data_IF_286820691170
#
_entry.id   IF_286820691170
#
_cell.length_a   1.000
_cell.length_b   1.000
_cell.length_c   1.000
_cell.angle_alpha   90.00
_cell.angle_beta   90.00
_cell.angle_gamma   90.00
#
_symmetry.space_group_name_H-M   'P 1'
#
loop_
_entity.id
_entity.type
_entity.pdbx_description
1 polymer ?
#
# COMPACT_ATOMS: atom_id res chain seq x y z
N UNK A 1 -5.41 -11.18 6.09
CA UNK A 1 -4.86 -10.12 6.31
C UNK A 1 -3.70 -10.19 6.50
N UNK A 2 -2.51 -9.84 5.98
CA UNK A 2 -1.22 -9.93 6.46
C UNK A 2 -0.64 -8.63 7.22
N UNK A 3 -0.08 -8.50 8.25
CA UNK A 3 0.66 -7.07 8.76
C UNK A 3 1.97 -7.37 8.10
N UNK A 4 2.18 -5.53 7.98
CA UNK A 4 3.38 -5.45 6.90
C UNK A 4 3.44 -4.22 7.69
N UNK A 5 5.03 -3.37 7.17
CA UNK A 5 5.25 -2.67 7.60
C UNK A 5 6.46 -1.59 6.48
N UNK A 6 6.15 -0.08 6.04
CA UNK A 6 6.47 0.35 5.08
C UNK A 6 8.16 0.69 5.70
N UNK A 7 8.58 0.28 4.91
CA UNK A 7 10.09 -0.11 5.04
C UNK A 7 10.88 1.20 4.69
N UNK A 8 9.95 2.05 3.62
CA UNK A 8 10.89 3.01 2.26
C UNK A 8 10.08 4.73 3.41
N UNK A 9 11.27 5.27 2.58
CA UNK A 9 10.93 7.18 3.35
C UNK A 9 9.71 7.47 3.30
N UNK A 10 9.40 6.91 2.08
CA UNK A 10 7.20 7.01 2.01
C UNK A 10 6.94 6.19 0.43
N UNK A 11 5.55 6.02 0.59
CA UNK A 11 5.02 5.48 -0.34
C UNK A 11 3.25 6.21 -0.58
N UNK A 12 3.27 6.59 -1.81
CA UNK A 12 1.94 6.97 -1.94
C UNK A 12 0.96 6.45 -2.29
N UNK A 13 -0.25 6.23 -1.55
CA UNK A 13 -1.09 5.31 -1.62
C UNK A 13 -2.34 6.26 -2.61
N UNK A 14 -2.66 5.37 -3.39
CA UNK A 14 -3.60 5.63 -5.02
C UNK A 14 -4.88 4.77 -4.50
N UNK A 15 -6.06 5.72 -4.88
CA UNK A 15 -7.31 4.96 -5.10
C UNK A 15 -7.48 3.68 -5.45
N UNK A 16 -6.74 4.28 -6.82
CA UNK A 16 -6.61 2.53 -8.09
C UNK A 16 -5.44 2.15 -7.94
N UNK A 17 -5.27 0.97 -8.60
CA UNK A 17 -3.86 0.52 -8.75
C UNK A 17 -3.08 0.92 -9.83
N UNK A 18 -3.28 2.16 -10.39
CA UNK A 18 -2.74 3.02 -11.69
C UNK A 18 -1.66 3.86 -11.07
N UNK A 19 -0.64 4.21 -11.05
CA UNK A 19 0.64 4.87 -10.77
C UNK A 19 -0.14 6.79 -10.80
N UNK A 20 -1.02 6.97 -12.30
CA UNK A 20 -2.23 8.00 -12.34
C UNK A 20 -3.08 8.08 -11.98
N UNK A 21 -3.14 7.65 -10.80
CA UNK A 21 -4.65 7.79 -10.08
C UNK A 21 -4.80 8.65 -9.52
N UNK A 22 -5.55 8.39 -8.80
CA UNK A 22 -6.44 9.75 -7.38
C UNK A 22 -5.43 8.82 -6.36
N UNK A 23 -4.21 10.49 -5.69
CA UNK A 23 -3.50 10.14 -4.80
C UNK A 23 -4.57 9.99 -3.23
N UNK A 24 -4.77 9.02 -2.63
CA UNK A 24 -5.37 9.14 -1.52
C UNK A 24 -4.82 9.42 -0.48
N UNK A 25 -3.64 9.32 -0.12
CA UNK A 25 -2.85 9.25 1.14
C UNK A 25 -0.75 8.84 0.89
N UNK A 26 -0.43 9.53 1.73
CA UNK A 26 0.86 9.39 1.65
C UNK A 26 1.85 8.28 3.24
N UNK A 27 2.12 7.15 2.95
CA UNK A 27 2.19 6.66 4.02
C UNK A 27 4.21 7.08 4.43
N UNK A 28 4.37 7.10 5.54
CA UNK A 28 5.52 7.30 5.59
C UNK A 28 6.59 5.98 6.42
N UNK A 29 7.89 5.93 6.49
CA UNK A 29 8.16 4.51 7.32
C UNK A 29 8.17 4.66 8.62
N UNK A 30 7.80 2.99 8.81
CA UNK A 30 7.29 2.84 9.91
C UNK A 30 6.41 2.78 10.22
N UNK A 31 5.09 3.55 9.81
CA UNK A 31 3.16 3.23 9.76
C UNK A 31 2.83 1.85 9.59
N UNK A 32 2.04 1.31 10.51
CA UNK A 32 1.74 0.34 10.55
C UNK A 32 0.75 -0.15 9.58
N UNK A 33 0.82 -1.07 8.31
CA UNK A 33 -0.36 -1.33 7.31
C UNK A 33 -0.86 -2.71 7.45
N UNK A 34 -1.98 -2.79 7.06
CA UNK A 34 -1.84 -4.05 6.44
C UNK A 34 -2.42 -4.21 5.43
N UNK A 35 -2.19 -5.54 5.03
CA UNK A 35 -2.00 -5.82 3.61
C UNK A 35 -3.51 -6.50 3.24
N UNK A 36 -4.20 -6.27 2.60
CA UNK A 36 -5.71 -7.05 2.74
C UNK A 36 -5.15 -7.72 0.91
N UNK A 37 -5.29 -8.94 0.88
CA UNK A 37 -5.60 -10.04 0.11
C UNK A 37 -4.89 -9.56 -1.16
N UNK A 38 -3.24 -10.36 -1.34
CA UNK A 38 -2.17 -9.82 -2.27
C UNK A 38 -2.70 -10.16 -3.50
N UNK A 39 -1.78 -8.86 -4.36
CA UNK A 39 -1.96 -8.80 -6.05
C UNK A 39 -3.09 -8.60 -6.56
N UNK A 40 -3.06 -6.92 -7.23
CA UNK A 40 -3.54 -7.12 -8.48
C UNK A 40 -3.86 -7.58 -9.32
N UNK A 41 -4.86 -8.47 -9.67
CA UNK A 41 -4.82 -9.54 -10.59
C UNK A 41 -4.49 -8.91 -11.76
N UNK A 42 -4.99 -7.76 -12.09
CA UNK A 42 -4.84 -6.47 -13.48
C UNK A 42 -3.13 -6.08 -13.86
N UNK A 43 -2.97 -5.60 -12.25
CA UNK A 43 -1.54 -4.65 -12.18
C UNK A 43 -0.45 -5.04 -11.57
N UNK A 44 0.69 -6.22 -12.31
CA UNK A 44 1.57 -6.16 -11.45
C UNK A 44 2.31 -5.41 -10.57
N UNK A 45 2.59 -5.98 -9.57
CA UNK A 45 3.37 -5.08 -8.16
C UNK A 45 2.45 -4.19 -7.81
N UNK A 46 1.15 -4.01 -7.76
CA UNK A 46 0.58 -3.46 -6.75
C UNK A 46 -0.40 -4.55 -5.50
N UNK A 47 -0.56 -3.66 -3.89
CA UNK A 47 -0.72 -4.15 -3.16
C UNK A 47 -1.61 -3.28 -2.27
N UNK A 48 -2.99 -3.87 -2.66
CA UNK A 48 -4.14 -3.29 -1.69
C UNK A 48 -3.51 -3.14 0.28
N UNK A 49 -3.85 -2.15 0.47
CA UNK A 49 -3.52 -2.23 2.11
C UNK A 49 -4.48 -1.33 2.58
N UNK A 50 -4.73 -1.49 4.02
CA UNK A 50 -5.92 -0.85 5.03
C UNK A 50 -4.27 0.18 5.77
N UNK A 51 -4.40 1.44 5.51
CA UNK A 51 -3.79 2.17 6.36
C UNK A 51 -4.28 2.32 7.85
N UNK A 52 -3.75 2.71 8.74
CA UNK A 52 -4.17 2.54 10.72
C UNK A 52 -5.00 3.57 10.18
N UNK A 53 -5.23 4.30 9.58
CA UNK A 53 -6.35 4.95 10.20
C UNK A 53 -7.77 5.07 9.26
N UNK A 54 -7.97 3.34 8.61
CA UNK A 54 -8.80 2.89 8.26
C UNK A 54 -9.09 2.98 7.30
N UNK A 55 -8.62 4.10 6.30
CA UNK A 55 -8.58 4.14 4.84
C UNK A 55 -7.70 3.34 4.38
N UNK A 56 -8.64 2.52 2.78
CA UNK A 56 -8.06 1.68 1.58
C UNK A 56 -7.39 2.69 0.43
N UNK A 57 -6.35 1.82 0.18
CA UNK A 57 -5.90 2.26 -1.39
C UNK A 57 -5.20 1.53 -1.56
N UNK A 58 -4.07 1.52 -2.80
CA UNK A 58 -2.44 0.60 -3.33
C UNK A 58 -1.86 1.33 -3.41
N UNK A 59 -0.81 0.59 -2.86
CA UNK A 59 0.53 0.93 -3.06
C UNK A 59 1.56 0.21 -4.21
N UNK A 60 2.36 0.82 -4.34
CA UNK A 60 3.84 -0.42 -5.12
C UNK A 60 4.55 -1.20 -3.78
N UNK A 61 4.32 -3.20 -4.48
CA UNK A 61 4.87 -3.78 -3.55
C UNK A 61 6.71 -3.37 -2.94
N UNK A 62 7.13 -2.11 -3.92
CA UNK A 62 8.30 -2.30 -3.87
C UNK A 62 8.69 -1.07 -1.97
N UNK A 63 9.56 -1.81 -1.16
CA UNK A 63 9.60 -1.06 0.03
C UNK A 63 8.39 -1.46 1.51
N UNK A 64 7.26 -2.38 0.73
CA UNK A 64 6.95 -2.89 1.74
C UNK A 64 7.59 -4.25 2.57
N UNK A 65 7.38 -4.85 3.92
CA UNK A 65 7.98 -6.20 4.64
C UNK A 65 7.01 -6.43 5.23
N UNK A 66 6.79 -7.75 4.85
CA UNK A 66 5.55 -8.26 5.79
C UNK A 66 6.28 -8.47 6.99
N UNK A 67 5.86 -9.07 8.13
CA UNK A 67 5.91 -9.07 9.28
C UNK A 67 5.57 -10.90 9.67
#
# INVERSE_FOLDING_TARGET
YDHAVLVDNSQRVYETSNPDGTLVSIAYEGYDLTVDNWKSIDVENWLYVRLGNGQFGWIRNEGVKKL
#
